data_IF_907837560576
#
_entry.id   IF_907837560576
#
_cell.length_a   1.000
_cell.length_b   1.000
_cell.length_c   1.000
_cell.angle_alpha   90.00
_cell.angle_beta   90.00
_cell.angle_gamma   90.00
#
_symmetry.space_group_name_H-M   'P 1'
#
loop_
_entity.id
_entity.type
_entity.pdbx_description
1 polymer ?
#
# COMPACT_ATOMS: atom_id res chain seq x y z
N UNK A 1 -7.65 -11.18 15.18
CA UNK A 1 -6.42 -11.34 14.14
C UNK A 1 -5.78 -9.65 14.19
N UNK A 2 -4.77 -9.67 14.00
CA UNK A 2 -4.10 -8.43 13.64
C UNK A 2 -2.94 -8.67 12.68
N UNK A 3 -3.31 -7.28 11.21
CA UNK A 3 -2.60 -7.18 10.37
C UNK A 3 -1.23 -5.93 10.23
N UNK A 4 -0.06 -6.27 9.95
CA UNK A 4 0.88 -4.79 9.70
C UNK A 4 1.12 -4.48 8.24
N UNK A 5 0.41 -3.62 7.69
CA UNK A 5 0.47 -3.18 6.63
C UNK A 5 2.05 -2.17 6.04
N UNK A 6 2.79 -2.70 5.19
CA UNK A 6 3.91 -1.95 4.86
C UNK A 6 3.85 -1.13 3.50
N UNK A 7 4.41 -0.20 3.70
CA UNK A 7 4.26 0.33 2.08
C UNK A 7 5.08 0.37 1.71
N UNK A 8 5.47 0.10 0.16
CA UNK A 8 6.94 0.25 -0.22
C UNK A 8 7.75 0.92 -0.24
N UNK A 9 9.20 0.54 0.00
CA UNK A 9 10.39 1.54 0.06
C UNK A 9 10.41 2.43 -1.12
N UNK A 10 10.89 3.31 -1.48
CA UNK A 10 11.21 4.38 -2.75
C UNK A 10 11.76 3.56 -3.48
N UNK A 11 10.88 3.68 -4.67
CA UNK A 11 10.97 3.55 -6.35
C UNK A 11 11.60 4.30 -6.66
N UNK A 12 12.02 3.80 -8.45
CA UNK A 12 12.40 4.62 -9.29
C UNK A 12 10.91 5.29 -9.59
N UNK A 13 9.94 5.08 -9.86
CA UNK A 13 8.57 6.03 -10.16
C UNK A 13 8.59 7.32 -9.21
N UNK A 14 8.76 6.60 -7.62
CA UNK A 14 8.71 7.84 -6.53
C UNK A 14 10.16 9.15 -7.05
N UNK A 15 10.90 8.43 -7.13
CA UNK A 15 12.60 9.34 -7.15
C UNK A 15 12.31 10.81 -8.13
N UNK A 16 11.17 9.87 -9.48
CA UNK A 16 11.51 10.71 -10.79
C UNK A 16 9.74 11.52 -10.99
N UNK A 17 9.12 11.65 -9.57
CA UNK A 17 7.70 11.64 -9.73
C UNK A 17 6.74 11.65 -10.99
N UNK A 18 7.13 10.24 -11.28
CA UNK A 18 6.34 9.74 -12.03
C UNK A 18 4.99 8.72 -11.57
N UNK A 19 4.41 8.67 -12.77
CA UNK A 19 2.92 7.91 -12.53
C UNK A 19 3.80 6.02 -12.54
N UNK A 20 3.50 5.70 -11.53
CA UNK A 20 4.10 4.48 -11.22
C UNK A 20 3.08 2.98 -11.92
N UNK A 21 1.50 3.53 -10.89
CA UNK A 21 0.12 2.61 -11.40
C UNK A 21 0.57 1.18 -10.99
N UNK A 22 0.44 -0.04 -12.09
CA UNK A 22 0.62 -1.12 -11.96
C UNK A 22 1.97 -1.87 -12.87
N UNK A 23 2.75 -0.58 -13.12
CA UNK A 23 4.26 -0.90 -13.69
C UNK A 23 5.44 -1.39 -12.90
N UNK A 24 5.96 -2.29 -12.86
CA UNK A 24 7.40 -2.98 -12.94
C UNK A 24 8.28 -2.58 -11.92
N UNK A 25 7.79 -1.13 -11.34
CA UNK A 25 9.20 -0.35 -10.95
C UNK A 25 10.03 -0.87 -9.82
N UNK A 26 11.18 -1.29 -10.28
CA UNK A 26 12.04 -1.54 -8.72
C UNK A 26 12.47 0.07 -7.80
N UNK A 27 13.09 -0.91 -6.50
CA UNK A 27 12.79 0.33 -5.58
C UNK A 27 14.42 0.36 -6.13
N UNK A 28 14.92 2.04 -5.44
CA UNK A 28 15.45 2.77 -5.44
C UNK A 28 17.00 2.37 -4.55
N UNK A 29 18.11 2.30 -4.48
CA UNK A 29 19.13 2.13 -3.59
C UNK A 29 18.55 2.79 -2.11
N UNK A 30 18.02 3.64 -2.00
CA UNK A 30 17.21 4.15 -0.65
C UNK A 30 16.29 3.24 -0.33
N UNK A 31 15.22 2.91 -1.39
CA UNK A 31 14.04 1.88 -1.15
C UNK A 31 14.80 1.13 -0.62
N UNK A 32 15.83 -0.05 -1.08
CA UNK A 32 15.98 -1.19 -0.58
C UNK A 32 16.90 -1.15 1.03
N UNK A 33 17.47 0.04 1.10
CA UNK A 33 18.01 0.43 2.73
C UNK A 33 16.79 0.69 3.47
N UNK A 34 15.89 0.94 3.10
CA UNK A 34 14.28 1.34 3.80
C UNK A 34 13.61 0.25 4.20
N UNK A 35 13.71 -0.72 3.46
CA UNK A 35 12.94 -1.83 3.29
C UNK A 35 13.77 -2.75 4.57
N UNK A 36 15.34 -2.91 4.16
CA UNK A 36 16.13 -3.75 5.31
C UNK A 36 15.38 -3.40 6.86
N UNK A 37 15.60 -1.90 6.97
CA UNK A 37 15.46 -0.84 8.11
C UNK A 37 13.87 -1.62 8.81
N UNK A 38 12.84 -1.74 7.54
CA UNK A 38 11.59 -2.23 7.91
C UNK A 38 11.54 -3.71 9.39
N UNK A 39 12.77 -4.53 8.23
CA UNK A 39 13.06 -5.62 8.96
C UNK A 39 13.31 -5.94 10.25
N UNK A 40 14.28 -4.78 10.69
CA UNK A 40 14.32 -4.73 12.12
C UNK A 40 13.82 -4.10 12.89
N UNK A 41 12.64 -3.60 12.48
CA UNK A 41 11.66 -2.48 12.91
C UNK A 41 10.44 -3.89 13.65
N UNK A 42 10.25 -4.92 12.83
CA UNK A 42 9.65 -5.89 13.00
C UNK A 42 10.01 -7.03 13.98
N UNK A 43 10.83 -6.86 14.19
CA UNK A 43 12.07 -7.87 14.90
C UNK A 43 11.14 -8.44 16.01
N UNK A 44 11.20 -9.83 16.52
CA UNK A 44 10.05 -10.34 17.50
C UNK A 44 8.91 -10.18 17.54
N UNK A 45 8.41 -9.54 15.93
CA UNK A 45 7.02 -10.24 15.76
C UNK A 45 6.94 -11.47 14.69
N UNK A 46 6.10 -12.39 14.83
CA UNK A 46 6.02 -13.96 14.33
C UNK A 46 4.87 -13.38 13.86
N UNK A 47 5.03 -13.56 12.13
CA UNK A 47 3.79 -13.59 11.67
C UNK A 47 3.50 -15.21 10.68
N UNK A 48 1.91 -15.52 10.78
CA UNK A 48 1.42 -17.07 10.32
C UNK A 48 1.36 -16.72 8.69
N UNK A 49 1.12 -15.45 8.23
CA UNK A 49 1.20 -14.93 7.28
C UNK A 49 1.29 -14.32 6.38
N UNK A 50 2.21 -14.25 5.37
CA UNK A 50 2.79 -12.96 4.40
C UNK A 50 1.98 -12.42 3.02
N UNK A 51 1.51 -11.70 2.95
CA UNK A 51 0.39 -11.29 1.73
C UNK A 51 1.08 -9.81 0.98
N UNK A 52 1.52 -10.27 -0.43
CA UNK A 52 2.35 -9.09 -0.93
C UNK A 52 1.67 -8.35 -2.24
N UNK A 53 1.54 -7.36 -2.66
CA UNK A 53 1.11 -7.18 -3.82
C UNK A 53 2.44 -7.55 -4.79
N UNK A 54 1.92 -8.04 -5.73
CA UNK A 54 2.71 -8.66 -7.20
C UNK A 54 3.46 -7.86 -7.96
N UNK A 55 3.05 -6.25 -8.00
CA UNK A 55 4.30 -5.40 -8.26
C UNK A 55 5.78 -5.68 -7.69
N UNK A 56 6.47 -5.34 -8.37
CA UNK A 56 8.02 -5.67 -8.10
C UNK A 56 8.37 -4.69 -6.94
N UNK A 57 8.39 -3.47 -6.68
CA UNK A 57 8.44 -2.63 -5.44
C UNK A 57 8.30 -3.12 -4.33
N UNK A 58 6.84 -3.73 -4.33
CA UNK A 58 6.26 -4.70 -3.12
C UNK A 58 6.54 -5.87 -2.45
N UNK A 59 6.98 -6.75 -3.46
CA UNK A 59 7.85 -7.64 -3.49
C UNK A 59 9.41 -7.56 -2.87
N UNK A 60 10.24 -6.57 -3.89
CA UNK A 60 11.02 -6.26 -3.23
C UNK A 60 11.58 -5.62 -2.17
N UNK A 61 10.45 -5.35 -1.19
CA UNK A 61 10.04 -4.62 0.25
C UNK A 61 10.17 -5.40 0.64
N UNK A 62 8.63 -6.58 0.73
CA UNK A 62 9.05 -7.55 1.40
C UNK A 62 9.94 -8.86 1.57
N UNK A 63 10.58 -9.14 0.69
CA UNK A 63 12.22 -9.72 0.57
C UNK A 63 13.29 -9.06 1.61
N UNK A 64 13.22 -7.98 1.72
CA UNK A 64 13.97 -7.32 2.75
C UNK A 64 13.88 -7.62 3.96
N UNK A 65 12.51 -6.86 3.76
CA UNK A 65 11.85 -6.99 5.32
C UNK A 65 11.78 -7.94 6.03
N UNK A 66 10.85 -9.20 5.18
CA UNK A 66 10.27 -10.54 5.67
C UNK A 66 11.26 -11.70 5.13
N UNK A 67 12.53 -11.25 5.00
CA UNK A 67 13.50 -12.42 4.11
C UNK A 67 13.10 -14.28 4.50
N UNK A 68 12.62 -14.60 5.70
CA UNK A 68 12.39 -15.81 6.44
C UNK A 68 11.06 -16.09 6.14
N UNK A 69 10.42 -15.06 5.78
CA UNK A 69 8.97 -15.69 5.15
C UNK A 69 8.85 -16.07 3.70
N UNK A 70 7.74 -17.03 3.64
CA UNK A 70 7.11 -17.24 2.17
C UNK A 70 6.10 -16.15 2.23
N UNK A 71 5.88 -16.00 0.87
CA UNK A 71 4.90 -15.12 0.93
C UNK A 71 4.32 -15.24 -0.29
N UNK A 72 2.73 -14.76 0.21
CA UNK A 72 1.48 -15.04 -1.28
C UNK A 72 1.48 -14.14 -2.17
N UNK A 73 0.55 -13.54 -3.13
CA UNK A 73 0.65 -12.40 -4.18
C UNK A 73 -0.58 -12.24 -3.68
N UNK A 74 -1.22 -10.80 -3.67
CA UNK A 74 -2.57 -10.85 -4.09
C UNK A 74 -2.40 -9.25 -5.31
N UNK A 75 -3.05 -9.13 -6.32
CA UNK A 75 -3.55 -7.98 -6.74
C UNK A 75 -4.59 -7.09 -6.33
N UNK A 76 -5.85 -7.55 -5.33
CA UNK A 76 -6.28 -6.64 -4.74
C UNK A 76 -5.40 -5.68 -4.31
N UNK A 77 -4.29 -5.35 -3.66
CA UNK A 77 -3.57 -4.31 -3.29
C UNK A 77 -2.72 -3.89 -4.13
N UNK A 78 -2.99 -3.96 -5.31
CA UNK A 78 -1.96 -3.06 -6.42
C UNK A 78 -2.40 -1.57 -5.51
N UNK A 79 -1.52 -0.76 -6.30
CA UNK A 79 -1.67 0.66 -6.50
C UNK A 79 -2.89 1.17 -7.84
N UNK A 80 -3.28 2.15 -7.57
CA UNK A 80 -4.57 2.61 -8.53
C UNK A 80 -3.70 2.53 -9.68
N UNK A 81 -4.22 1.67 -10.91
CA UNK A 81 -4.62 1.80 -12.41
C UNK A 81 -4.56 3.08 -12.95
N UNK A 82 -3.42 3.73 -13.71
CA UNK A 82 -3.32 4.64 -14.04
C UNK A 82 -3.35 4.93 -15.50
N UNK A 83 -3.63 3.57 -16.44
CA UNK A 83 -3.93 3.82 -17.65
C UNK A 83 -2.56 3.83 -18.57
N UNK A 84 -3.04 4.40 -19.53
CA UNK A 84 -2.10 4.85 -20.07
C UNK A 84 -0.96 6.21 -20.00
N UNK A 85 -1.08 6.58 -18.52
CA UNK A 85 -0.02 7.41 -17.69
C UNK A 85 0.97 6.91 -17.02
N UNK A 86 1.20 5.07 -17.16
CA UNK A 86 2.33 4.71 -16.48
C UNK A 86 3.53 4.53 -16.87
N UNK A 87 4.91 5.12 -16.21
CA UNK A 87 5.66 5.79 -16.45
C UNK A 87 6.01 7.11 -16.60
N UNK A 88 4.75 7.72 -17.24
CA UNK A 88 5.15 9.29 -17.70
C UNK A 88 5.29 10.26 -16.18
N UNK A 89 6.06 10.96 -16.57
CA UNK A 89 6.43 12.00 -15.50
C UNK A 89 5.10 12.68 -15.08
N UNK A 90 4.64 13.21 -13.83
CA UNK A 90 3.43 14.23 -14.06
C UNK A 90 3.55 15.43 -13.90
N UNK A 91 4.72 15.89 -14.46
CA UNK A 91 5.12 17.31 -14.91
C UNK A 91 5.06 17.11 -16.60
N UNK A 92 4.72 16.21 -16.87
CA UNK A 92 5.09 16.20 -18.76
C UNK A 92 3.44 15.79 -18.81
N UNK A 93 2.76 14.98 -18.19
CA UNK A 93 0.79 15.17 -18.21
C UNK A 93 0.74 16.25 -17.65
N UNK A 94 1.37 17.29 -17.00
CA UNK A 94 0.75 18.11 -16.95
C UNK A 94 0.44 19.58 -17.52
N UNK A 95 2.09 19.20 -18.58
CA UNK A 95 2.41 20.62 -19.56
C UNK A 95 1.64 19.99 -20.28
N UNK A 96 1.09 18.72 -20.99
CA UNK A 96 0.95 18.60 -22.35
C UNK A 96 -0.80 18.12 -22.64
N UNK A 97 -1.22 17.58 -21.38
CA UNK A 97 -2.48 17.49 -20.99
C UNK A 97 -3.61 18.48 -20.47
N UNK A 98 -2.68 19.41 -20.00
CA UNK A 98 -3.20 20.60 -19.11
C UNK A 98 -4.30 20.42 -18.13
N UNK A 99 -5.71 21.12 -17.94
CA UNK A 99 -6.48 21.32 -16.79
C UNK A 99 -6.97 19.81 -17.15
N UNK A 100 -7.55 19.19 -18.26
CA UNK A 100 -8.59 17.97 -17.72
C UNK A 100 -7.77 16.22 -17.23
N UNK A 101 -6.42 16.66 -17.11
CA UNK A 101 -5.35 15.76 -16.21
C UNK A 101 -5.81 16.12 -15.11
N UNK A 102 -5.29 17.41 -14.55
CA UNK A 102 -5.23 18.20 -13.27
C UNK A 102 -6.64 17.84 -12.41
N UNK A 103 -7.79 17.73 -13.14
CA UNK A 103 -8.83 17.60 -12.71
C UNK A 103 -8.89 16.12 -12.26
N UNK A 104 -8.90 14.84 -13.27
CA UNK A 104 -8.99 13.78 -12.99
C UNK A 104 -7.37 13.12 -11.94
N UNK A 105 -6.66 13.75 -11.94
CA UNK A 105 -5.70 14.17 -11.00
C UNK A 105 -6.19 14.26 -9.23
N UNK A 106 -6.84 15.11 -9.37
CA UNK A 106 -7.49 15.34 -7.88
C UNK A 106 -8.48 15.02 -7.47
N UNK A 107 -8.75 13.62 -8.29
CA UNK A 107 -10.13 13.37 -8.31
C UNK A 107 -10.17 11.62 -7.65
N UNK A 108 -8.33 11.62 -8.36
CA UNK A 108 -8.16 9.84 -8.17
C UNK A 108 -9.08 9.07 -9.17
N UNK A 109 -9.45 9.80 -10.71
CA UNK A 109 -10.10 9.13 -11.77
C UNK A 109 -9.14 9.27 -12.89
N UNK A 110 -8.94 7.82 -13.30
CA UNK A 110 -7.91 7.55 -14.27
C UNK A 110 -8.68 7.05 -15.19
N UNK A 111 -10.01 6.82 -15.41
CA UNK A 111 -10.96 6.10 -16.32
C UNK A 111 -10.90 6.10 -17.52
N UNK A 112 -10.60 8.11 -17.65
CA UNK A 112 -10.57 8.30 -19.22
C UNK A 112 -9.11 8.15 -19.80
N UNK A 113 -8.07 7.82 -19.39
CA UNK A 113 -6.91 7.01 -19.76
C UNK A 113 -6.59 5.43 -19.41
N UNK A 114 -7.77 4.84 -19.08
CA UNK A 114 -7.74 3.17 -19.41
C UNK A 114 -7.68 2.88 -18.16
N UNK A 115 -7.73 3.58 -16.71
CA UNK A 115 -6.95 3.03 -15.53
C UNK A 115 -8.18 3.13 -14.91
N UNK A 116 -8.47 2.89 -13.07
CA UNK A 116 -9.34 2.92 -12.00
C UNK A 116 -9.35 4.02 -11.63
N UNK A 117 -10.66 4.49 -11.20
CA UNK A 117 -10.93 5.39 -10.25
C UNK A 117 -10.82 5.02 -8.89
N UNK A 118 -11.30 5.94 -7.73
CA UNK A 118 -11.32 5.35 -6.53
C UNK A 118 -12.12 4.55 -6.05
N UNK A 119 -13.66 4.52 -6.30
CA UNK A 119 -14.20 3.87 -6.30
C UNK A 119 -14.20 2.08 -6.54
N UNK A 120 -13.75 1.83 -7.80
CA UNK A 120 -13.11 0.46 -8.17
C UNK A 120 -11.92 0.03 -7.59
N UNK A 121 -11.26 1.26 -7.20
CA UNK A 121 -10.21 0.66 -6.09
C UNK A 121 -10.39 0.24 -5.06
N UNK A 122 -11.32 0.87 -4.36
CA UNK A 122 -11.96 0.72 -2.77
C UNK A 122 -12.52 -0.96 -2.86
N UNK A 123 -13.67 -0.82 -3.67
CA UNK A 123 -14.25 -2.25 -3.80
C UNK A 123 -13.27 -3.48 -4.10
N UNK A 124 -12.11 -3.44 -4.85
CA UNK A 124 -11.31 -4.80 -4.71
C UNK A 124 -10.28 -4.69 -3.25
N UNK A 125 -10.20 -3.61 -2.63
CA UNK A 125 -9.28 -3.60 -1.74
C UNK A 125 -10.24 -3.82 -0.45
N UNK A 126 -11.96 -3.90 -0.32
CA UNK A 126 -12.81 -3.89 0.49
C UNK A 126 -12.76 -5.33 0.45
N UNK A 127 -13.15 -6.11 -0.49
CA UNK A 127 -12.90 -7.81 -1.02
C UNK A 127 -11.41 -7.99 -0.09
N UNK A 128 -10.24 -7.61 -0.63
CA UNK A 128 -9.52 -8.22 0.27
C UNK A 128 -9.55 -8.30 1.88
N UNK A 129 -9.80 -6.98 2.26
CA UNK A 129 -10.16 -6.76 4.00
C UNK A 129 -10.88 -7.75 4.26
N UNK A 130 -12.47 -8.11 3.54
CA UNK A 130 -13.52 -9.02 4.03
C UNK A 130 -12.72 -10.26 4.13
N UNK A 131 -11.98 -10.78 3.28
CA UNK A 131 -11.23 -12.13 3.43
C UNK A 131 -10.40 -12.08 3.91
N UNK A 132 -9.81 -11.04 4.97
CA UNK A 132 -8.92 -11.94 6.45
C UNK A 132 -9.50 -11.77 6.90
N UNK A 133 -10.79 -11.04 7.27
CA UNK A 133 -12.01 -11.60 8.57
C UNK A 133 -12.22 -12.90 8.90
N UNK A 134 -11.82 -13.57 7.99
CA UNK A 134 -12.24 -15.56 8.11
C UNK A 134 -10.74 -16.00 8.45
N UNK A 135 -9.48 -14.91 8.21
CA UNK A 135 -8.51 -15.83 9.30
C UNK A 135 -8.38 -15.84 10.84
N UNK A 136 -7.63 -16.46 11.38
CA UNK A 136 -7.95 -17.27 12.92
C UNK A 136 -7.61 -16.00 13.63
N UNK A 137 -8.21 -16.21 14.42
CA UNK A 137 -8.87 -14.92 15.36
C UNK A 137 -7.60 -13.96 16.28
N UNK A 138 -6.52 -15.12 16.01
CA UNK A 138 -5.31 -14.70 16.78
C UNK A 138 -3.96 -14.67 15.81
N UNK A 139 -4.35 -14.84 14.47
CA UNK A 139 -3.76 -14.39 13.75
C UNK A 139 -2.60 -13.04 13.42
N UNK A 140 -1.45 -12.86 13.15
CA UNK A 140 -0.49 -11.73 13.21
C UNK A 140 -0.37 -12.54 11.33
N UNK A 141 -0.82 -11.28 10.10
CA UNK A 141 -0.49 -10.83 9.11
C UNK A 141 0.42 -9.88 8.50
N UNK A 142 1.25 -10.19 7.99
CA UNK A 142 2.33 -8.95 7.60
C UNK A 142 1.26 -8.99 5.83
N UNK A 143 1.31 -7.73 5.33
CA UNK A 143 1.04 -7.12 4.40
C UNK A 143 1.70 -5.96 3.64
N UNK A 144 2.34 -6.44 1.79
CA UNK A 144 3.18 -5.49 2.02
C UNK A 144 2.44 -4.93 0.50
N UNK A 145 2.21 -3.30 0.62
CA UNK A 145 1.27 -2.82 -0.62
C UNK A 145 2.04 -1.43 -0.93
N UNK A 146 0.94 -0.57 -1.13
CA UNK A 146 0.85 0.34 -1.66
C UNK A 146 0.03 1.79 -1.25
N UNK A 147 0.53 2.70 -0.97
CA UNK A 147 0.36 3.84 -0.47
C UNK A 147 -1.72 3.89 -0.64
N UNK A 148 -2.09 4.18 -1.59
CA UNK A 148 -3.24 3.88 -2.37
C UNK A 148 -4.31 2.68 -1.86
N UNK A 149 -3.32 1.42 -1.79
CA UNK A 149 -4.57 0.41 -1.03
C UNK A 149 -4.08 0.37 0.55
N UNK A 150 -3.17 1.10 0.96
CA UNK A 150 -3.04 1.58 2.54
C UNK A 150 -4.60 2.49 2.71
N UNK A 151 -4.66 3.77 2.02
CA UNK A 151 -5.33 4.40 2.00
C UNK A 151 -6.68 3.79 2.17
N UNK A 152 -7.58 3.32 1.45
CA UNK A 152 -8.39 2.02 0.97
C UNK A 152 -8.82 1.55 1.81
N UNK A 153 -7.79 0.36 2.68
CA UNK A 153 -7.43 -0.09 3.60
C UNK A 153 -8.31 0.83 5.14
N UNK A 154 -7.83 1.66 5.06
CA UNK A 154 -7.74 2.74 6.32
C UNK A 154 -9.78 3.28 5.85
N UNK A 155 -10.22 3.78 4.91
CA UNK A 155 -11.46 3.91 4.79
C UNK A 155 -12.53 2.96 4.91
N UNK A 156 -11.85 1.34 4.61
CA UNK A 156 -12.80 0.28 4.99
C UNK A 156 -12.70 0.48 6.40
N UNK A 157 -11.84 0.27 7.41
CA UNK A 157 -11.57 0.36 8.74
C UNK A 157 -12.67 1.30 9.33
N UNK A 158 -12.32 2.64 8.66
CA UNK A 158 -13.05 3.78 9.50
C UNK A 158 -14.98 3.74 8.99
N UNK A 159 -15.13 3.02 7.86
CA UNK A 159 -16.68 3.02 7.52
C UNK A 159 -16.76 4.50 6.87
N UNK A 160 -15.86 5.27 6.12
CA UNK A 160 -16.13 6.59 5.95
C UNK A 160 -15.20 6.87 4.80
N UNK A 161 -15.19 7.77 3.88
CA UNK A 161 -14.06 8.52 2.80
C UNK A 161 -13.91 9.20 3.58
N UNK A 162 -12.88 9.76 3.23
CA UNK A 162 -11.59 10.49 4.13
C UNK A 162 -10.72 11.63 3.01
N UNK A 163 -10.74 12.07 3.42
CA UNK A 163 -9.93 13.39 1.76
C UNK A 163 -8.68 12.70 2.03
N UNK A 164 -8.34 11.65 0.22
CA UNK A 164 -6.79 11.60 0.53
C UNK A 164 -5.83 11.60 0.85
N UNK A 165 -5.70 13.37 0.64
CA UNK A 165 -4.51 13.97 1.51
C UNK A 165 -4.24 14.30 2.79
N UNK A 166 -4.95 13.60 3.95
CA UNK A 166 -5.49 13.70 5.43
C UNK A 166 -4.94 12.03 5.36
N UNK A 167 -4.63 10.98 4.36
CA UNK A 167 -4.03 9.53 4.93
C UNK A 167 -2.79 9.31 4.43
N UNK A 168 -2.29 10.14 3.97
CA UNK A 168 -0.79 10.04 3.56
C UNK A 168 0.77 8.79 4.61
N UNK A 169 0.92 8.16 3.46
CA UNK A 169 1.49 6.68 4.47
C UNK A 169 3.21 7.06 3.68
N UNK A 170 4.33 7.27 4.60
CA UNK A 170 5.55 7.39 4.08
C UNK A 170 6.11 5.75 3.61
N UNK A 171 6.80 5.84 2.87
CA UNK A 171 7.90 4.75 1.82
C UNK A 171 8.42 3.94 3.24
N UNK A 172 8.03 2.41 3.43
CA UNK A 172 8.30 1.74 4.25
C UNK A 172 7.83 1.95 5.84
N UNK A 173 6.51 3.32 5.89
CA UNK A 173 5.78 2.85 6.89
C UNK A 173 4.96 2.12 7.15
N UNK A 174 4.72 1.68 8.75
CA UNK A 174 3.48 0.02 8.61
C UNK A 174 2.86 1.17 10.19
N UNK A 175 1.45 0.31 9.06
CA UNK A 175 0.35 0.75 9.75
C UNK A 175 -0.05 -0.79 10.28
N UNK A 176 -1.14 -0.92 11.45
CA UNK A 176 -1.62 -1.60 12.22
C UNK A 176 -2.65 -1.62 12.65
N UNK A 177 -3.40 -2.89 11.92
CA UNK A 177 -4.87 -2.82 12.45
C UNK A 177 -5.62 -3.88 13.13
N UNK A 178 -6.63 -4.52 13.61
CA UNK A 178 -7.25 -5.33 14.38
C UNK A 178 -8.37 -5.49 13.70
N UNK A 179 -8.96 -7.20 13.68
CA UNK A 179 -10.16 -7.34 13.17
C UNK A 179 -10.73 -7.84 14.99
N UNK A 180 -11.48 -7.59 15.71
CA UNK A 180 -11.92 -8.20 17.15
C UNK A 180 -13.44 -8.23 17.07
N UNK A 181 -13.64 -9.27 17.23
CA UNK A 181 -15.77 -9.20 17.49
C UNK A 181 -16.31 -8.77 16.78
N UNK A 182 -16.12 -8.77 15.49
CA UNK A 182 -16.73 -8.05 14.15
C UNK A 182 -16.45 -6.72 14.14
N UNK A 183 -15.63 -6.27 14.14
CA UNK A 183 -14.94 -5.13 13.72
C UNK A 183 -13.73 -4.84 13.84
N UNK A 184 -13.35 -3.91 12.71
CA UNK A 184 -11.93 -3.63 12.65
C UNK A 184 -11.53 -2.29 13.85
N UNK A 185 -10.20 -2.43 13.91
CA UNK A 185 -9.56 -1.01 14.77
C UNK A 185 -8.28 -0.93 14.09
N UNK A 186 -8.27 0.70 14.32
CA UNK A 186 -6.75 1.61 13.85
C UNK A 186 -6.02 1.54 15.13
N UNK A 187 -4.90 0.82 15.25
CA UNK A 187 -3.69 0.78 16.63
C UNK A 187 -3.11 1.92 16.31
N UNK A 188 -2.41 2.15 14.64
CA UNK A 188 -0.95 2.77 14.53
C UNK A 188 -1.28 3.10 13.06
N UNK A 189 -1.03 4.36 12.46
CA UNK A 189 -1.45 4.94 11.06
C UNK A 189 0.63 5.42 10.62
N UNK A 190 0.77 4.96 9.64
CA UNK A 190 2.03 5.55 9.28
C UNK A 190 2.97 5.82 9.91
N UNK A 191 3.22 4.52 10.94
CA UNK A 191 4.66 4.73 11.49
C UNK A 191 5.95 4.51 11.20
N UNK A 192 6.76 4.84 11.21
CA UNK A 192 8.02 5.29 10.81
C UNK A 192 9.19 4.63 11.78
N UNK A 193 8.81 4.90 13.35
CA UNK A 193 9.37 4.73 14.21
C UNK A 193 9.91 2.64 14.95
N UNK A 194 10.26 2.89 16.08
CA UNK A 194 10.29 1.71 16.30
C UNK A 194 8.39 0.86 16.91
N UNK A 195 8.32 0.18 16.38
CA UNK A 195 7.10 -0.52 16.42
C UNK A 195 7.01 -1.74 17.64
N UNK A 196 6.96 -1.34 19.07
CA UNK A 196 6.44 -1.85 20.31
C UNK A 196 5.84 -2.87 20.10
N UNK A 197 6.08 -4.42 20.77
CA UNK A 197 4.77 -5.40 20.62
C UNK A 197 3.94 -4.69 21.87
N UNK A 198 2.67 -4.74 21.90
CA UNK A 198 1.67 -4.21 22.63
C UNK A 198 1.52 -5.77 23.60
N UNK A 199 1.74 -5.39 24.32
CA UNK A 199 1.78 -6.91 25.47
C UNK A 199 0.72 -7.22 25.52
#
# INVERSE_FOLDING_TARGET
MRIYVIRHGQSEANLRHAHAGWEQVPLTPKGLAQAAAVGERLKGIRFDKVIVSDLLRARQTAELALPSYAYQTDWRIREIHVGSLMGRLVADCTAELGEPYLRHRAQRDFTAYGGENLEQMQRRVSEFMDELTKEPADAQIAVACHEGAMYHMLCHVMQCDLPYLAAFADNCSVSVFTYRSGHWILNKWNETGRLIPEA
#
